data_IF_549089683032
#
_entry.id   IF_549089683032
#
_cell.length_a   1.000
_cell.length_b   1.000
_cell.length_c   1.000
_cell.angle_alpha   90.00
_cell.angle_beta   90.00
_cell.angle_gamma   90.00
#
_symmetry.space_group_name_H-M   'P 1'
#
loop_
_entity.id
_entity.type
_entity.pdbx_description
1 polymer ?
#
# COMPACT_ATOMS: atom_id res chain seq x y z
N UNK A 1 -17.60 3.79 -15.95
CA UNK A 1 -17.58 4.00 -14.64
C UNK A 1 -17.09 5.21 -14.25
N UNK A 2 -18.35 6.38 -13.29
CA UNK A 2 -17.86 7.30 -12.84
C UNK A 2 -18.27 7.29 -11.06
N UNK A 3 -17.27 7.63 -10.40
CA UNK A 3 -17.75 7.68 -9.36
C UNK A 3 -17.74 9.38 -8.21
N UNK A 4 -18.59 9.98 -8.23
CA UNK A 4 -18.88 11.28 -7.34
C UNK A 4 -18.19 11.49 -6.26
N UNK A 5 -18.38 12.67 -5.36
CA UNK A 5 -18.17 12.94 -4.44
C UNK A 5 -19.21 12.44 -3.40
N UNK A 6 -18.60 11.66 -2.58
CA UNK A 6 -19.11 10.94 -1.24
C UNK A 6 -19.77 9.41 -1.44
N UNK A 7 -19.37 9.09 -2.82
CA UNK A 7 -19.32 7.66 -3.17
C UNK A 7 -18.10 7.43 -3.67
N UNK A 8 -17.14 7.73 -4.23
CA UNK A 8 -15.51 7.82 -4.18
C UNK A 8 -14.59 7.83 -3.29
N UNK A 9 -13.61 6.96 -3.58
CA UNK A 9 -12.89 6.47 -2.96
C UNK A 9 -11.37 6.93 -3.40
N UNK A 10 -10.20 6.62 -2.63
CA UNK A 10 -8.64 6.29 -3.23
C UNK A 10 -9.12 5.25 -4.54
N UNK A 11 -8.63 5.22 -5.42
CA UNK A 11 -8.72 4.87 -6.56
C UNK A 11 -8.24 3.29 -6.63
N UNK A 12 -6.86 2.89 -5.78
CA UNK A 12 -6.12 1.49 -6.03
C UNK A 12 -7.05 0.62 -4.66
N UNK A 13 -7.97 1.38 -4.05
CA UNK A 13 -8.46 1.21 -3.26
C UNK A 13 -9.92 0.56 -3.76
N UNK A 14 -10.36 1.52 -3.81
CA UNK A 14 -12.14 1.65 -4.75
C UNK A 14 -12.12 0.83 -5.98
N UNK A 15 -11.23 0.19 -7.43
CA UNK A 15 -11.16 -0.40 -8.31
C UNK A 15 -11.20 -1.97 -7.67
N UNK A 16 -10.35 -2.46 -7.19
CA UNK A 16 -10.59 -3.63 -6.48
C UNK A 16 -11.85 -3.99 -5.35
N UNK A 17 -11.86 -2.90 -4.58
CA UNK A 17 -13.41 -3.16 -4.26
C UNK A 17 -14.63 -3.11 -4.85
N UNK A 18 -14.50 -2.48 -5.87
CA UNK A 18 -15.26 -2.74 -6.98
C UNK A 18 -15.52 -3.63 -8.10
N UNK A 19 -15.19 -4.19 -7.86
CA UNK A 19 -14.53 -5.73 -8.54
C UNK A 19 -14.61 -5.15 -10.58
N UNK A 20 -13.88 -3.86 -10.50
CA UNK A 20 -13.40 -3.57 -11.57
C UNK A 20 -11.91 -3.73 -12.36
N UNK A 21 -11.15 -4.50 -11.24
CA UNK A 21 -10.04 -5.16 -11.71
C UNK A 21 -10.32 -6.47 -11.36
N UNK A 22 -9.96 -7.43 -11.83
CA UNK A 22 -10.04 -9.20 -11.89
C UNK A 22 -8.66 -9.56 -12.13
N UNK A 23 -8.61 -10.36 -11.30
CA UNK A 23 -7.86 -11.97 -12.00
C UNK A 23 -7.30 -12.27 -13.49
N UNK A 24 -5.98 -11.98 -14.26
CA UNK A 24 -5.74 -12.15 -15.08
C UNK A 24 -6.02 -10.41 -16.43
N UNK A 25 -6.43 -10.17 -15.86
CA UNK A 25 -6.77 -8.71 -16.73
C UNK A 25 -5.38 -8.11 -16.73
N UNK A 26 -5.30 -6.99 -17.44
CA UNK A 26 -4.45 -5.74 -17.87
C UNK A 26 -5.46 -4.67 -17.36
N UNK A 27 -4.86 -4.08 -16.42
CA UNK A 27 -5.31 -3.25 -16.09
C UNK A 27 -3.96 -1.94 -15.95
N UNK A 28 -4.69 -0.28 -16.67
CA UNK A 28 -4.44 0.67 -17.51
C UNK A 28 -4.32 1.88 -16.47
N UNK A 29 -4.16 2.68 -15.88
CA UNK A 29 -4.47 3.39 -14.81
C UNK A 29 -3.55 4.89 -15.19
N UNK A 30 -4.33 6.10 -14.66
CA UNK A 30 -3.41 7.49 -15.24
C UNK A 30 -2.14 7.72 -13.89
N UNK A 31 -2.58 6.96 -12.58
CA UNK A 31 -1.98 6.98 -11.48
C UNK A 31 -0.50 5.69 -11.45
N UNK A 32 0.54 6.25 -10.90
CA UNK A 32 1.58 5.84 -10.88
C UNK A 32 1.69 4.04 -9.80
N UNK A 33 0.77 4.16 -8.88
CA UNK A 33 0.24 3.06 -8.42
C UNK A 33 -0.66 2.21 -8.73
N UNK A 34 -1.24 2.32 -9.83
CA UNK A 34 -2.02 1.35 -10.34
C UNK A 34 -1.59 -0.13 -10.47
N UNK A 35 -0.20 -0.69 -10.37
CA UNK A 35 0.35 -1.83 -9.77
C UNK A 35 -0.22 -2.63 -8.32
N UNK A 36 -0.83 -1.60 -7.78
CA UNK A 36 -1.71 -2.28 -6.65
C UNK A 36 -2.39 -3.28 -6.95
N UNK A 37 -3.05 -3.20 -8.14
CA UNK A 37 -3.88 -4.66 -8.15
C UNK A 37 -3.46 -5.63 -8.65
N UNK A 38 -2.00 -5.54 -9.03
CA UNK A 38 -1.37 -6.81 -9.01
C UNK A 38 -1.24 -7.85 -8.10
N UNK A 39 -1.68 -7.53 -7.06
CA UNK A 39 -2.27 -8.51 -5.92
C UNK A 39 -3.67 -9.15 -6.06
N UNK A 40 -4.22 -9.21 -7.31
CA UNK A 40 -5.09 -9.94 -7.94
C UNK A 40 -4.42 -10.50 -8.73
N UNK A 41 -3.38 -10.51 -9.22
CA UNK A 41 -2.99 -11.38 -10.21
C UNK A 41 -3.51 -10.70 -11.74
N UNK A 42 -3.73 -9.51 -11.72
CA UNK A 42 -3.86 -8.46 -12.81
C UNK A 42 -2.33 -7.93 -13.29
N UNK A 43 -1.89 -7.67 -14.27
CA UNK A 43 -0.73 -6.54 -14.70
C UNK A 43 -1.33 -5.29 -15.10
N UNK A 44 -1.16 -4.54 -13.38
CA UNK A 44 -1.35 -3.54 -13.96
C UNK A 44 0.05 -2.24 -13.78
N UNK A 45 -0.62 -1.41 -14.88
CA UNK A 45 0.41 -0.42 -14.79
C UNK A 45 0.33 1.11 -14.62
N UNK A 46 1.16 1.85 -14.43
CA UNK A 46 0.71 3.42 -14.26
C UNK A 46 1.27 4.03 -15.68
N UNK A 47 0.37 4.75 -16.21
CA UNK A 47 0.57 4.99 -17.72
C UNK A 47 0.61 6.91 -18.20
N UNK A 48 1.35 7.92 -18.63
CA UNK A 48 1.00 9.11 -19.20
C UNK A 48 -0.05 8.80 -19.79
N UNK A 49 -0.85 11.13 -19.51
CA UNK A 49 -1.90 10.68 -19.77
C UNK A 49 -1.45 10.63 -21.71
N UNK A 50 -0.62 10.91 -22.51
CA UNK A 50 -0.72 10.60 -24.00
C UNK A 50 -0.96 8.94 -24.21
N UNK A 51 -0.49 8.20 -23.44
CA UNK A 51 -0.72 6.84 -23.67
C UNK A 51 -2.07 6.03 -22.96
N UNK A 52 -2.68 7.08 -22.38
CA UNK A 52 -4.20 6.70 -21.61
C UNK A 52 -4.96 7.14 -22.53
N UNK A 53 -4.82 8.37 -22.87
CA UNK A 53 -5.95 9.08 -24.42
C UNK A 53 -5.94 7.51 -25.56
N UNK A 54 -4.24 6.83 -25.61
CA UNK A 54 -3.76 6.10 -26.68
C UNK A 54 -5.25 4.77 -26.18
N UNK A 55 -5.60 4.47 -25.07
CA UNK A 55 -5.74 3.34 -24.51
C UNK A 55 -7.78 3.83 -24.54
N UNK A 56 -7.91 5.05 -24.14
CA UNK A 56 -9.23 5.17 -24.30
C UNK A 56 -10.02 5.14 -25.46
N UNK A 57 -9.23 5.14 -26.46
CA UNK A 57 -9.58 5.50 -28.04
C UNK A 57 -9.18 4.49 -28.85
N UNK A 58 -8.43 3.40 -28.72
CA UNK A 58 -8.09 2.38 -29.46
C UNK A 58 -8.62 1.03 -28.42
N UNK A 59 -8.27 1.38 -27.21
CA UNK A 59 -9.03 -0.09 -25.82
C UNK A 59 -7.42 -0.97 -26.34
N UNK A 60 -6.42 -0.46 -26.27
CA UNK A 60 -5.03 -1.22 -26.75
C UNK A 60 -3.99 -0.01 -26.49
N UNK A 61 -2.77 -0.89 -25.69
CA UNK A 61 -1.78 -0.17 -25.24
C UNK A 61 -0.28 -1.36 -25.87
N UNK A 62 0.77 -0.70 -26.28
CA UNK A 62 2.09 -1.18 -26.52
C UNK A 62 2.94 -1.25 -25.14
N UNK A 63 3.15 -2.39 -24.60
CA UNK A 63 4.25 -2.86 -23.92
C UNK A 63 5.51 -3.51 -24.31
N UNK A 64 6.49 -3.18 -23.72
CA UNK A 64 7.70 -4.16 -23.89
C UNK A 64 7.13 -5.49 -22.79
N UNK A 65 7.68 -6.35 -22.87
CA UNK A 65 7.41 -7.03 -21.76
C UNK A 65 8.84 -7.46 -20.63
N UNK A 66 8.18 -6.79 -19.41
CA UNK A 66 9.46 -6.51 -18.51
C UNK A 66 10.02 -8.15 -18.16
N UNK A 67 11.29 -8.16 -18.09
CA UNK A 67 12.13 -9.80 -16.89
C UNK A 67 11.35 -9.34 -15.88
N UNK A 68 11.55 -10.88 -15.28
CA UNK A 68 10.79 -10.38 -13.74
C UNK A 68 11.92 -11.18 -12.83
N UNK A 69 11.92 -10.44 -11.20
CA UNK A 69 12.43 -10.96 -10.29
C UNK A 69 11.46 -11.11 -9.00
N UNK A 70 11.68 -12.75 -8.84
CA UNK A 70 10.93 -13.73 -7.82
C UNK A 70 11.52 -12.93 -6.63
N UNK A 71 10.71 -13.04 -6.01
CA UNK A 71 11.16 -12.83 -4.21
C UNK A 71 10.13 -13.99 -3.58
N UNK A 72 10.58 -14.70 -2.53
CA UNK A 72 10.62 -16.55 -2.32
C UNK A 72 10.64 -15.69 -0.46
N UNK A 73 9.56 -15.39 -0.04
CA UNK A 73 9.45 -15.15 1.19
C UNK A 73 8.89 -16.57 1.94
N UNK A 74 9.59 -16.70 3.29
CA UNK A 74 9.95 -17.62 3.81
C UNK A 74 9.81 -17.80 5.30
N UNK A 75 8.95 -18.56 6.47
CA UNK A 75 9.51 -18.36 7.85
C UNK A 75 8.08 -18.17 8.46
N UNK A 76 8.01 -17.42 9.94
CA UNK A 76 7.04 -16.73 10.38
C UNK A 76 6.88 -15.45 11.17
N UNK A 77 5.62 -14.61 10.58
CA UNK A 77 6.07 -13.19 10.61
C UNK A 77 5.92 -12.88 12.35
N UNK A 78 7.02 -11.80 12.86
CA UNK A 78 6.70 -11.22 14.07
C UNK A 78 5.80 -11.03 14.53
N UNK A 79 5.42 -10.47 15.86
CA UNK A 79 4.31 -9.28 16.35
C UNK A 79 4.29 -7.87 15.18
N UNK A 80 2.89 -7.72 14.78
CA UNK A 80 3.60 -6.44 14.02
C UNK A 80 3.83 -6.12 12.87
N UNK A 81 4.35 -7.53 12.60
CA UNK A 81 4.82 -7.64 10.62
C UNK A 81 4.04 -7.75 10.14
N UNK A 82 3.60 -6.42 8.89
CA UNK A 82 2.97 -6.55 7.82
C UNK A 82 3.58 -6.73 6.62
N UNK A 83 2.13 -6.94 5.78
CA UNK A 83 2.80 -6.73 4.38
C UNK A 83 3.68 -5.59 3.92
N UNK A 84 3.36 -4.13 4.85
CA UNK A 84 4.27 -2.89 4.82
C UNK A 84 5.78 -3.03 5.48
N UNK A 85 5.75 -3.69 5.99
CA UNK A 85 7.00 -4.25 6.51
C UNK A 85 7.93 -5.14 5.64
N UNK A 86 7.30 -5.85 5.59
CA UNK A 86 8.08 -6.99 4.59
C UNK A 86 8.03 -5.96 3.26
N UNK A 87 7.65 -5.10 2.54
CA UNK A 87 7.88 -4.32 1.24
C UNK A 87 8.64 -3.31 1.79
N UNK A 88 8.78 -2.86 2.88
CA UNK A 88 9.64 -1.75 2.92
C UNK A 88 11.44 -2.32 3.23
N UNK A 89 11.12 -3.71 4.08
CA UNK A 89 12.88 -4.33 4.28
C UNK A 89 12.77 -4.64 2.96
N UNK A 90 11.79 -5.25 2.03
CA UNK A 90 12.44 -5.79 0.43
C UNK A 90 13.07 -4.68 0.10
N UNK A 91 12.81 -3.36 0.19
CA UNK A 91 13.21 -2.10 -0.96
C UNK A 91 14.44 -1.60 -0.51
N UNK A 92 14.57 -1.78 1.10
CA UNK A 92 16.25 -1.25 1.59
C UNK A 92 17.04 -2.43 0.91
N UNK A 93 16.76 -3.54 0.79
CA UNK A 93 17.69 -4.26 0.19
C UNK A 93 18.13 -3.84 -1.24
N UNK A 94 16.87 -4.02 -2.55
CA UNK A 94 17.39 -3.71 -3.37
C UNK A 94 17.66 -2.01 -3.93
N UNK A 95 17.28 -1.40 -3.17
CA UNK A 95 16.66 0.22 -3.62
C UNK A 95 15.82 0.55 -4.13
N UNK A 96 15.74 2.03 -4.55
CA UNK A 96 14.74 2.73 -5.33
C UNK A 96 15.01 2.37 -7.10
N UNK A 97 16.05 1.78 -7.22
CA UNK A 97 15.82 1.59 -8.80
C UNK A 97 16.28 -0.53 -8.79
N UNK A 98 16.42 -0.96 -7.79
CA UNK A 98 16.75 -2.39 -7.77
C UNK A 98 15.58 -3.31 -8.50
N UNK A 99 14.50 -2.53 -9.03
CA UNK A 99 13.25 -3.20 -10.03
C UNK A 99 12.83 -2.91 -10.95
N UNK A 100 14.00 -1.60 -11.65
CA UNK A 100 13.99 -1.15 -12.25
C UNK A 100 13.55 -1.39 -13.71
N UNK A 101 12.40 -1.55 -14.01
CA UNK A 101 11.71 -1.98 -15.75
C UNK A 101 11.59 -3.74 -15.30
N UNK A 102 10.97 -3.94 -14.39
CA UNK A 102 10.81 -5.60 -13.81
C UNK A 102 9.30 -5.49 -13.46
N UNK A 103 8.67 -6.48 -13.26
CA UNK A 103 8.11 -7.39 -12.51
C UNK A 103 8.55 -8.01 -11.47
N UNK A 104 7.90 -7.63 -9.93
CA UNK A 104 8.16 -7.83 -8.46
C UNK A 104 7.12 -9.10 -8.49
N UNK A 105 7.30 -10.18 -8.34
CA UNK A 105 6.45 -11.46 -8.24
C UNK A 105 6.93 -11.76 -6.43
N UNK A 106 5.72 -11.77 -6.08
CA UNK A 106 5.64 -11.78 -4.83
C UNK A 106 5.44 -13.43 -4.45
N UNK A 107 5.73 -14.22 -3.79
CA UNK A 107 5.85 -15.88 -3.76
C UNK A 107 5.56 -16.13 -2.34
N UNK A 108 5.56 -17.63 -2.05
CA UNK A 108 6.11 -18.26 -1.00
C UNK A 108 5.16 -18.49 0.11
N UNK A 109 5.58 -18.89 1.60
CA UNK A 109 4.46 -19.39 2.35
C UNK A 109 3.90 -18.44 3.05
N UNK A 110 4.83 -17.40 2.98
CA UNK A 110 4.39 -15.83 3.96
C UNK A 110 3.16 -15.24 3.02
N UNK A 111 3.38 -15.13 1.62
CA UNK A 111 2.30 -14.64 0.75
C UNK A 111 1.23 -15.54 0.79
N UNK A 112 1.22 -16.67 0.54
CA UNK A 112 -0.17 -17.58 0.48
C UNK A 112 -0.77 -17.29 1.97
N UNK A 113 -0.10 -17.18 3.01
CA UNK A 113 -1.01 -16.66 4.35
C UNK A 113 -1.39 -15.43 4.50
N UNK A 114 -0.64 -14.17 3.91
CA UNK A 114 -1.06 -12.89 3.94
C UNK A 114 -2.50 -12.76 3.48
N UNK A 115 -3.30 -11.70 4.14
CA UNK A 115 -5.08 -11.26 3.31
C UNK A 115 -4.57 -10.17 2.61
N UNK A 116 -5.45 -10.28 1.55
CA UNK A 116 -5.75 -9.43 0.50
C UNK A 116 -5.23 -8.00 1.10
N UNK A 117 -5.49 -7.49 2.05
CA UNK A 117 -4.79 -6.12 2.09
C UNK A 117 -3.48 -6.06 2.47
N UNK A 118 -2.81 -6.79 3.01
CA UNK A 118 -1.49 -7.09 2.71
C UNK A 118 -0.67 -6.87 1.97
N UNK A 119 -1.00 -7.64 1.09
CA UNK A 119 -0.99 -8.40 -0.29
C UNK A 119 -0.95 -6.79 -1.51
N UNK A 120 -2.05 -6.25 -1.20
CA UNK A 120 -2.11 -5.01 -2.22
C UNK A 120 -1.17 -3.79 -1.73
N UNK A 121 -1.05 -3.81 -0.11
CA UNK A 121 0.25 -2.73 0.87
C UNK A 121 1.38 -3.35 -0.19
N UNK A 122 2.03 -4.57 -0.11
CA UNK A 122 3.29 -5.02 -1.28
C UNK A 122 3.27 -4.60 -2.82
N UNK A 123 2.02 -4.97 -3.36
CA UNK A 123 2.09 -4.50 -4.57
C UNK A 123 1.96 -2.94 -4.84
N UNK A 124 1.12 -2.55 -4.14
CA UNK A 124 1.29 -0.73 -4.20
C UNK A 124 2.67 -0.41 -4.07
N UNK A 125 3.33 -0.98 -2.79
CA UNK A 125 5.06 -0.31 -3.30
C UNK A 125 5.80 -1.00 -4.24
N UNK A 126 5.46 -1.64 -4.97
CA UNK A 126 6.15 -2.40 -6.44
C UNK A 126 7.13 -0.86 -7.20
N UNK A 127 6.24 0.06 -7.73
CA UNK A 127 6.87 0.95 -7.94
C UNK A 127 8.13 1.96 -7.32
N UNK A 128 7.99 2.04 -5.70
CA UNK A 128 8.95 2.93 -5.13
C UNK A 128 10.12 2.01 -5.19
N UNK A 129 10.29 0.63 -5.89
CA UNK A 129 11.79 -0.07 -6.48
C UNK A 129 11.82 0.24 -7.65
N UNK A 130 11.05 0.81 -8.52
CA UNK A 130 11.05 1.11 -10.10
C UNK A 130 10.61 0.11 -10.43
N UNK A 131 9.89 -0.67 -10.25
CA UNK A 131 9.10 -1.87 -10.91
C UNK A 131 7.91 -1.51 -11.75
N UNK A 132 8.24 -2.36 -12.76
CA UNK A 132 6.99 -1.83 -13.46
C UNK A 132 5.50 -2.53 -13.31
N UNK A 133 5.75 -3.36 -12.65
CA UNK A 133 4.57 -4.21 -11.41
C UNK A 133 4.55 -5.10 -10.34
N UNK A 134 3.93 -5.13 -9.24
CA UNK A 134 4.08 -6.00 -8.68
C UNK A 134 3.12 -6.85 -8.79
N UNK A 135 3.44 -8.24 -8.78
CA UNK A 135 2.32 -9.34 -8.86
C UNK A 135 1.95 -10.57 -7.97
N UNK A 136 0.97 -10.95 -7.13
CA UNK A 136 0.73 -12.08 -6.79
C UNK A 136 0.29 -13.04 -7.30
N UNK A 137 0.66 -14.24 -7.42
CA UNK A 137 -0.47 -15.33 -8.08
C UNK A 137 -1.93 -15.38 -7.17
N UNK A 138 -3.07 -15.76 -8.19
CA UNK A 138 -4.33 -15.25 -7.50
C UNK A 138 -4.70 -17.53 -7.00
N UNK A 139 -4.70 -17.02 -5.77
CA UNK A 139 -4.94 -18.28 -4.25
C UNK A 139 -6.65 -18.09 -4.34
N UNK A 140 -6.61 -19.22 -3.15
CA UNK A 140 -7.99 -19.61 -2.57
C UNK A 140 -8.40 -17.89 -2.03
N UNK A 141 -7.52 -17.60 -1.02
CA UNK A 141 -7.93 -16.15 -0.57
C UNK A 141 -8.21 -14.94 -1.06
N UNK A 142 -7.45 -15.02 -2.66
CA UNK A 142 -7.68 -13.95 -3.56
C UNK A 142 -8.88 -14.58 -3.89
N UNK A 143 -9.23 -15.76 -4.63
CA UNK A 143 -10.69 -15.99 -5.06
C UNK A 143 -11.64 -15.85 -3.87
N UNK A 144 -11.67 -15.93 -3.02
CA UNK A 144 -12.11 -15.53 -2.05
C UNK A 144 -12.83 -13.69 -1.66
N UNK A 145 -11.63 -12.73 -2.24
CA UNK A 145 -11.67 -11.85 -2.00
C UNK A 145 -12.52 -11.44 -3.28
N UNK A 146 -12.51 -11.73 -4.56
CA UNK A 146 -13.01 -11.37 -6.15
C UNK A 146 -14.42 -11.78 -5.81
N UNK A 147 -14.95 -13.32 -5.37
CA UNK A 147 -16.21 -14.17 -5.56
C UNK A 147 -17.36 -13.24 -4.86
N UNK A 148 -17.63 -12.38 -4.19
CA UNK A 148 -18.50 -10.95 -4.12
C UNK A 148 -18.99 -9.77 -4.72
N UNK A 149 -17.17 -9.66 -5.98
CA UNK A 149 -17.00 -8.57 -6.40
C UNK A 149 -17.09 -8.23 -7.87
N UNK A 150 -16.77 -9.60 -8.22
CA UNK A 150 -16.84 -9.88 -10.02
C UNK A 150 -18.36 -9.72 -10.55
N UNK A 151 -18.35 -9.02 -11.51
CA UNK A 151 -19.38 -8.63 -12.25
C UNK A 151 -19.45 -9.57 -13.74
N UNK A 152 -18.20 -9.83 -13.72
CA UNK A 152 -18.24 -10.69 -15.14
C UNK A 152 -16.81 -11.69 -15.00
N UNK A 153 -17.02 -12.68 -15.71
CA UNK A 153 -15.95 -13.88 -15.80
C UNK A 153 -14.57 -13.40 -15.61
N UNK A 154 -13.62 -14.14 -15.20
CA UNK A 154 -12.39 -13.55 -15.51
C UNK A 154 -11.61 -15.21 -15.38
N UNK A 155 -10.27 -14.51 -15.78
CA UNK A 155 -9.10 -15.79 -16.20
C UNK A 155 -8.24 -16.03 -15.14
N UNK A 156 -7.60 -17.11 -14.53
CA UNK A 156 -6.46 -16.93 -13.57
C UNK A 156 -5.08 -17.40 -14.31
N UNK A 157 -4.10 -16.50 -14.11
CA UNK A 157 -2.53 -17.04 -14.78
C UNK A 157 -1.95 -17.57 -13.67
N UNK A 158 -1.14 -18.51 -13.40
CA UNK A 158 -0.29 -19.04 -12.70
C UNK A 158 0.70 -19.14 -13.76
N UNK A 159 2.02 -18.92 -12.69
CA UNK A 159 3.57 -18.90 -13.05
C UNK A 159 3.78 -20.53 -13.55
N UNK A 160 4.21 -20.43 -14.94
CA UNK A 160 4.54 -22.25 -15.05
C UNK A 160 5.98 -22.54 -14.24
N UNK A 161 5.80 -24.00 -14.00
CA UNK A 161 7.29 -24.57 -12.95
C UNK A 161 8.51 -24.22 -13.74
N UNK A 162 8.22 -24.19 -15.06
CA UNK A 162 9.95 -24.17 -15.97
C UNK A 162 10.18 -22.94 -16.26
N UNK A 163 9.11 -21.62 -15.60
CA UNK A 163 9.56 -19.96 -15.64
C UNK A 163 10.41 -19.28 -15.29
N UNK A 164 11.29 -19.31 -16.86
CA UNK A 164 12.53 -18.30 -15.99
C UNK A 164 12.50 -16.90 -15.91
N UNK A 165 13.17 -17.01 -14.46
CA UNK A 165 13.46 -15.65 -13.71
C UNK A 165 14.71 -15.10 -13.81
N UNK A 166 14.86 -13.63 -14.17
CA UNK A 166 16.31 -12.62 -14.27
C UNK A 166 16.93 -13.35 -12.86
N UNK A 167 16.04 -13.12 -11.53
CA UNK A 167 16.49 -13.14 -10.57
C UNK A 167 15.53 -14.10 -9.61
N UNK A 168 15.98 -14.49 -8.59
CA UNK A 168 15.26 -15.32 -7.76
C UNK A 168 16.50 -14.46 -5.71
N UNK A 169 15.48 -14.18 -5.19
CA UNK A 169 15.57 -13.65 -3.98
C UNK A 169 14.76 -13.80 -2.54
N UNK A 170 15.39 -14.55 -2.04
CA UNK A 170 14.92 -15.83 -1.09
C UNK A 170 14.81 -14.93 0.46
N UNK A 171 13.93 -14.52 1.13
CA UNK A 171 13.76 -13.92 2.32
C UNK A 171 13.20 -14.70 3.70
N UNK A 172 13.73 -14.79 4.70
CA UNK A 172 13.31 -15.37 5.90
C UNK A 172 13.09 -14.35 6.74
N UNK A 173 11.59 -14.15 6.90
CA UNK A 173 10.62 -13.72 7.88
C UNK A 173 10.84 -13.36 8.89
N UNK A 174 11.64 -14.53 9.81
CA UNK A 174 11.67 -14.08 11.11
C UNK A 174 12.40 -13.63 11.40
N UNK A 175 13.10 -13.08 10.71
CA UNK A 175 14.30 -12.29 11.44
C UNK A 175 13.85 -10.44 11.02
N UNK A 176 12.46 -10.54 10.89
CA UNK A 176 11.76 -9.16 10.26
C UNK A 176 11.34 -8.44 11.32
N UNK A 177 11.93 -7.26 12.45
CA UNK A 177 11.43 -6.07 12.99
C UNK A 177 10.46 -5.63 12.08
N UNK A 178 8.90 -4.68 12.87
CA UNK A 178 8.65 -3.54 12.43
C UNK A 178 9.53 -2.94 11.56
N UNK A 179 9.25 -2.09 10.70
CA UNK A 179 10.63 -1.32 9.57
C UNK A 179 9.37 0.21 9.63
N UNK A 180 10.78 0.93 9.46
CA UNK A 180 10.43 2.06 9.53
C UNK A 180 11.18 2.69 8.71
N UNK A 181 10.51 3.78 7.66
CA UNK A 181 11.54 4.46 6.42
C UNK A 181 11.99 5.82 6.56
N UNK A 182 12.83 5.47 6.75
CA UNK A 182 13.44 7.05 7.40
C UNK A 182 13.20 8.27 5.98
N UNK A 183 12.97 9.44 6.47
CA UNK A 183 13.29 10.07 5.21
C UNK A 183 14.43 10.04 4.25
N UNK A 184 14.95 10.92 2.88
CA UNK A 184 13.64 11.09 1.87
C UNK A 184 13.67 9.96 1.07
N UNK A 185 13.56 8.38 1.23
CA UNK A 185 13.20 7.60 0.32
C UNK A 185 12.82 6.07 1.65
N UNK A 186 12.15 5.53 0.27
CA UNK A 186 11.73 4.23 0.91
C UNK A 186 12.56 3.52 1.13
N UNK A 187 13.71 3.39 0.57
CA UNK A 187 15.10 2.32 0.72
C UNK A 187 15.98 2.48 2.23
N UNK A 188 15.27 3.43 2.67
CA UNK A 188 16.32 4.19 3.77
C UNK A 188 15.39 3.43 5.23
N UNK A 189 14.81 2.07 4.61
CA UNK A 189 13.98 1.68 6.10
C UNK A 189 15.28 0.54 6.84
N UNK A 190 14.61 0.96 8.04
CA UNK A 190 15.43 0.02 9.24
C UNK A 190 14.58 -0.64 9.95
N UNK A 191 14.80 -1.74 10.90
CA UNK A 191 14.40 -2.01 11.97
C UNK A 191 13.91 -0.58 12.94
N UNK A 192 12.86 -1.14 13.28
CA UNK A 192 12.28 0.15 15.18
C UNK A 192 13.10 -0.15 15.82
N UNK A 193 14.00 -1.06 15.93
CA UNK A 193 15.29 -1.22 17.63
C UNK A 193 15.93 0.15 17.24
N UNK A 194 16.23 0.58 15.76
CA UNK A 194 17.18 1.88 15.33
C UNK A 194 16.55 3.07 15.19
N UNK A 195 14.76 3.56 15.50
CA UNK A 195 14.12 4.36 15.88
C UNK A 195 13.51 4.80 16.54
N UNK A 196 14.32 4.80 17.99
CA UNK A 196 13.94 5.26 18.97
C UNK A 196 14.35 6.54 19.08
N UNK A 197 13.72 7.45 20.31
CA UNK A 197 13.97 8.86 20.66
C UNK A 197 13.33 9.98 19.59
N UNK A 198 12.93 9.17 18.57
CA UNK A 198 12.19 9.91 17.03
C UNK A 198 11.14 11.09 17.60
N UNK A 199 11.09 12.58 18.11
CA UNK A 199 10.12 13.07 18.13
C UNK A 199 9.17 13.36 16.95
N UNK A 200 7.94 13.06 17.07
CA UNK A 200 6.99 13.23 15.44
C UNK A 200 5.92 14.12 15.63
N UNK A 201 5.16 15.54 15.13
CA UNK A 201 4.39 16.27 15.40
C UNK A 201 3.13 15.75 15.14
N UNK A 202 3.26 14.40 13.86
CA UNK A 202 1.97 14.22 13.18
C UNK A 202 1.92 12.46 12.90
N UNK A 203 0.84 11.21 12.98
CA UNK A 203 0.57 10.49 12.73
C UNK A 203 -0.81 10.22 11.92
N UNK A 204 -0.17 9.73 10.91
CA UNK A 204 -1.25 9.68 9.43
C UNK A 204 -1.29 8.69 9.65
N UNK A 205 -2.33 7.66 9.55
CA UNK A 205 -2.94 6.55 9.31
C UNK A 205 -4.38 6.31 8.28
N UNK A 206 -3.63 5.49 6.99
CA UNK A 206 -4.67 5.67 6.02
C UNK A 206 -4.07 6.17 4.99
N UNK A 207 -4.50 5.26 3.45
CA UNK A 207 -3.71 5.91 2.65
C UNK A 207 -4.34 4.56 1.03
N UNK A 208 -3.84 4.50 -0.17
CA UNK A 208 -4.01 3.70 -0.59
C UNK A 208 -3.30 2.28 -0.29
N UNK A 209 -2.17 2.72 0.11
CA UNK A 209 -1.18 1.56 0.84
C UNK A 209 -2.03 0.89 2.22
N UNK A 210 -2.72 1.70 2.92
CA UNK A 210 -2.87 1.24 4.57
C UNK A 210 -3.98 1.84 4.54
N UNK A 211 -4.85 2.02 4.28
CA UNK A 211 -6.37 2.43 4.57
C UNK A 211 -8.07 1.68 4.83
N UNK A 212 -7.04 0.12 4.70
CA UNK A 212 -8.37 -0.76 4.45
C UNK A 212 -8.55 -0.88 5.29
N UNK A 213 -9.88 -2.19 5.93
CA UNK A 213 -10.25 -2.34 6.91
C UNK A 213 -9.88 -2.56 7.71
N UNK A 214 -8.86 -3.74 7.80
CA UNK A 214 -7.87 -4.43 8.61
C UNK A 214 -7.14 -3.45 9.22
N UNK A 215 -6.13 -2.45 8.24
CA UNK A 215 -5.18 -1.44 8.75
C UNK A 215 -6.27 -0.75 9.76
N UNK A 216 -6.95 -0.34 9.71
CA UNK A 216 -8.15 0.38 10.52
C UNK A 216 -8.17 -0.30 11.91
N UNK A 217 -8.54 -1.28 11.75
CA UNK A 217 -8.99 -2.87 12.72
C UNK A 217 -7.70 -2.75 13.84
N UNK A 218 -6.13 -2.69 13.18
CA UNK A 218 -5.08 -2.79 13.81
C UNK A 218 -4.61 -1.19 14.67
N UNK A 219 -4.97 -0.30 14.24
CA UNK A 219 -4.55 0.73 14.81
C UNK A 219 -5.36 1.27 16.04
N UNK A 220 -6.99 0.86 15.58
CA UNK A 220 -8.11 0.93 16.20
C UNK A 220 -7.54 -0.05 17.53
N UNK A 221 -7.12 -1.37 17.66
CA UNK A 221 -6.60 -2.06 18.94
C UNK A 221 -5.63 -1.54 19.68
N UNK A 222 -4.66 -0.91 19.03
CA UNK A 222 -3.54 0.05 19.89
C UNK A 222 -4.15 0.97 20.50
N UNK A 223 -5.15 2.04 19.81
CA UNK A 223 -5.36 2.97 20.64
C UNK A 223 -6.72 2.76 20.79
N UNK A 224 -7.47 1.58 21.35
CA UNK A 224 -8.25 1.89 22.22
C UNK A 224 -8.00 2.09 23.75
N UNK A 225 -8.85 2.73 24.30
CA UNK A 225 -8.50 3.00 25.72
C UNK A 225 -7.00 4.26 25.96
N UNK A 226 -6.66 4.35 24.86
CA UNK A 226 -5.15 5.34 25.11
C UNK A 226 -5.27 6.89 24.19
N UNK A 227 -4.77 7.61 25.02
CA UNK A 227 -5.20 8.92 24.55
C UNK A 227 -4.12 9.89 23.72
N UNK A 228 -3.80 10.07 22.21
CA UNK A 228 -2.96 10.84 21.39
C UNK A 228 -2.45 11.69 22.45
N UNK A 229 -1.07 11.49 22.10
CA UNK A 229 0.10 12.84 22.94
C UNK A 229 -0.72 14.26 22.77
N UNK A 230 -0.37 15.44 23.20
CA UNK A 230 -0.93 16.32 23.24
C UNK A 230 -0.21 17.28 22.08
N UNK A 231 1.19 17.32 22.13
CA UNK A 231 1.83 17.42 20.95
C UNK A 231 1.88 16.83 19.24
N UNK A 232 0.80 15.87 19.11
CA UNK A 232 0.55 15.06 18.45
C UNK A 232 -0.59 14.98 18.02
N UNK A 233 -0.48 15.28 16.49
CA UNK A 233 -1.74 15.25 15.65
C UNK A 233 -2.04 13.78 14.77
N UNK A 234 -3.14 12.96 15.83
CA UNK A 234 -3.24 11.68 14.89
C UNK A 234 -4.49 11.29 13.69
N UNK A 235 -4.08 11.16 12.46
CA UNK A 235 -5.08 11.77 11.68
C UNK A 235 -5.93 10.40 11.09
N UNK A 236 -7.00 10.04 11.07
CA UNK A 236 -7.36 8.67 10.24
C UNK A 236 -8.34 8.94 8.87
N UNK A 237 -7.31 8.34 8.18
CA UNK A 237 -7.93 8.33 6.81
C UNK A 237 -8.30 7.02 6.16
N UNK A 238 -10.09 6.98 6.38
CA UNK A 238 -10.37 5.45 5.68
C UNK A 238 -10.33 5.53 3.85
N UNK A 239 -9.46 4.11 3.24
CA UNK A 239 -9.29 4.87 1.97
C UNK A 239 -10.18 4.54 0.89
N UNK A 240 -11.85 3.70 1.37
CA UNK A 240 -13.37 4.22 0.91
C UNK A 240 -14.17 4.53 1.73
N UNK A 241 -15.38 4.85 1.19
CA UNK A 241 -17.01 5.11 1.62
C UNK A 241 -17.35 3.80 2.30
N UNK A 242 -17.10 2.83 1.77
CA UNK A 242 -17.56 1.39 2.02
C UNK A 242 -16.74 1.03 3.55
N UNK A 243 -15.19 1.27 3.27
CA UNK A 243 -14.20 0.97 4.94
C UNK A 243 -14.75 1.68 5.62
N UNK A 244 -15.15 3.06 5.07
CA UNK A 244 -15.71 3.91 6.49
C UNK A 244 -16.68 3.75 6.97
N UNK A 245 -17.68 3.27 6.20
CA UNK A 245 -19.27 2.78 7.08
C UNK A 245 -18.96 1.36 7.69
N UNK A 246 -18.05 1.12 7.18
CA UNK A 246 -17.65 -0.40 7.86
C UNK A 246 -17.31 -0.12 9.65
N UNK A 247 -16.14 0.71 9.23
CA UNK A 247 -15.37 1.21 10.31
C UNK A 247 -16.13 1.83 11.90
N UNK A 248 -17.42 2.72 11.26
CA UNK A 248 -18.40 3.11 11.71
C UNK A 248 -19.53 1.74 12.39
N UNK A 249 -19.83 0.97 11.88
CA UNK A 249 -20.77 -0.08 12.35
C UNK A 249 -19.89 -1.50 13.07
N UNK A 250 -18.39 -0.90 13.22
CA UNK A 250 -17.89 -1.83 13.75
C UNK A 250 -16.87 -0.89 14.82
N UNK A 251 -17.77 0.23 15.19
CA UNK A 251 -16.93 1.25 16.27
C UNK A 251 -15.82 1.71 16.47
N UNK A 252 -15.07 1.75 15.32
CA UNK A 252 -14.03 1.63 15.11
C UNK A 252 -13.45 3.27 14.83
N UNK A 253 -14.17 4.11 14.72
CA UNK A 253 -14.81 5.23 14.69
C UNK A 253 -14.80 6.19 15.68
N UNK A 254 -15.88 5.47 16.55
CA UNK A 254 -16.01 5.95 18.06
C UNK A 254 -14.62 5.92 18.65
N UNK A 255 -13.30 4.72 18.80
CA UNK A 255 -12.35 4.72 19.30
C UNK A 255 -11.26 5.38 18.61
N UNK A 256 -11.29 6.19 17.82
CA UNK A 256 -10.03 6.97 17.10
C UNK A 256 -10.59 8.48 17.63
N UNK A 257 -12.09 8.92 17.50
CA UNK A 257 -12.39 9.78 18.08
C UNK A 257 -12.22 10.11 19.37
N UNK A 258 -12.34 9.01 20.38
CA UNK A 258 -12.17 9.26 21.76
C UNK A 258 -10.39 9.14 21.96
N UNK A 259 -9.78 8.80 21.57
CA UNK A 259 -8.46 8.72 21.59
C UNK A 259 -7.73 10.35 21.62
N UNK A 260 -8.71 11.09 20.60
CA UNK A 260 -8.70 12.05 20.26
C UNK A 260 -7.64 12.32 18.83
N UNK A 261 -8.06 11.40 17.73
CA UNK A 261 -7.68 11.30 16.52
C UNK A 261 -8.51 12.02 15.50
N UNK A 262 -8.20 12.81 14.56
CA UNK A 262 -9.09 13.29 13.76
C UNK A 262 -9.35 12.57 12.72
N UNK A 263 -10.39 12.23 12.42
CA UNK A 263 -10.79 10.72 11.06
C UNK A 263 -11.54 12.08 9.92
N UNK A 264 -10.72 11.85 8.56
CA UNK A 264 -11.36 12.64 7.49
C UNK A 264 -12.30 11.52 6.29
N UNK A 265 -12.98 12.61 5.25
CA UNK A 265 -13.45 11.68 4.58
C UNK A 265 -12.48 10.84 3.76
N UNK A 266 -12.38 9.76 2.63
CA UNK A 266 -11.74 9.07 1.92
C UNK A 266 -10.97 9.95 1.09
N UNK A 267 -9.85 10.25 1.14
CA UNK A 267 -9.31 10.70 0.24
C UNK A 267 -7.37 10.36 -0.03
N UNK A 268 -6.49 10.53 -0.50
CA UNK A 268 -4.92 10.71 -0.41
C UNK A 268 -4.56 11.51 0.42
N UNK A 269 -5.12 12.62 1.29
CA UNK A 269 -5.13 13.01 2.42
C UNK A 269 -3.85 14.30 1.81
N UNK A 270 -2.93 13.80 2.67
CA UNK A 270 -1.31 14.62 2.69
C UNK A 270 -0.17 14.01 2.01
N UNK A 271 -0.88 13.01 0.95
CA UNK A 271 0.09 12.30 0.05
C UNK A 271 1.28 13.03 -0.90
N UNK A 272 -0.22 13.95 -1.43
CA UNK A 272 0.52 14.75 -2.55
C UNK A 272 0.48 16.66 -2.13
N UNK A 273 0.50 16.51 -0.91
CA UNK A 273 0.64 17.94 -0.06
C UNK A 273 -0.49 18.84 -0.33
N UNK A 274 -1.52 17.80 -0.51
CA UNK A 274 -3.05 18.86 -1.04
C UNK A 274 -3.89 18.91 0.08
N UNK A 275 -4.48 18.41 1.09
CA UNK A 275 -5.58 18.12 1.79
C UNK A 275 -5.07 17.56 2.90
N UNK A 276 -5.41 17.96 4.29
CA UNK A 276 -5.67 17.33 5.41
C UNK A 276 -4.23 17.10 6.03
N UNK A 277 -3.05 17.57 7.00
CA UNK A 277 -1.99 17.28 7.82
C UNK A 277 -1.00 18.03 6.76
N UNK A 278 -1.02 18.78 6.44
CA UNK A 278 0.21 19.43 6.00
C UNK A 278 0.92 19.54 6.59
N UNK A 279 2.46 19.03 6.72
CA UNK A 279 3.45 19.70 7.39
C UNK A 279 4.19 20.68 7.08
N UNK A 280 4.35 21.52 7.95
CA UNK A 280 5.16 23.03 8.15
C UNK A 280 6.67 22.51 8.22
N UNK A 281 7.14 23.78 8.24
CA UNK A 281 8.72 23.45 8.71
C UNK A 281 9.51 23.27 9.92
N UNK A 282 10.10 21.73 9.40
CA UNK A 282 10.44 21.26 10.75
C UNK A 282 9.94 19.71 11.52
N UNK A 283 8.42 20.10 10.51
CA UNK A 283 7.88 19.16 11.77
C UNK A 283 8.09 17.99 10.94
N UNK A 284 7.52 16.71 11.90
CA UNK A 284 8.00 15.44 11.15
C UNK A 284 6.28 14.21 11.65
N UNK A 285 6.19 13.30 10.13
CA UNK A 285 4.98 12.61 10.19
C UNK A 285 5.65 10.92 10.06
N UNK A 286 5.01 10.43 11.28
CA UNK A 286 4.85 9.08 10.60
C UNK A 286 3.68 8.61 10.31
N UNK A 287 3.72 7.99 8.42
CA UNK A 287 2.97 8.05 8.01
C UNK A 287 2.74 6.18 7.20
N UNK A 288 1.39 6.11 7.10
CA UNK A 288 1.15 4.58 6.35
C UNK A 288 1.09 5.04 5.25
N UNK A 289 1.96 6.12 4.51
CA UNK A 289 1.36 5.97 2.79
C UNK A 289 3.06 5.78 2.29
N UNK A 290 3.23 5.59 0.92
CA UNK A 290 3.95 4.98 0.37
C UNK A 290 5.09 5.81 0.01
N UNK A 291 5.26 7.16 -0.03
CA UNK A 291 6.40 8.60 -0.27
C UNK A 291 6.40 8.66 0.83
N UNK A 292 8.09 9.01 0.75
CA UNK A 292 8.88 10.01 1.79
C UNK A 292 9.48 11.26 1.48
N UNK A 293 9.85 11.57 -0.14
CA UNK A 293 10.51 12.44 -0.55
C UNK A 293 10.44 13.46 0.00
N UNK A 294 11.61 14.75 -0.26
CA UNK A 294 10.96 16.01 0.43
C UNK A 294 10.27 17.04 -0.18
N UNK A 295 9.66 17.42 0.57
CA UNK A 295 8.33 18.36 0.40
C UNK A 295 7.31 17.37 0.36
N UNK A 296 6.79 16.19 0.43
CA UNK A 296 6.00 15.34 0.16
C UNK A 296 4.46 15.50 0.57
N UNK A 297 4.53 15.91 1.85
CA UNK A 297 3.18 15.90 2.81
C UNK A 297 3.42 17.20 3.12
N UNK A 298 4.12 18.47 2.17
CA UNK A 298 4.02 20.16 2.84
C UNK A 298 5.56 20.78 2.31
N UNK A 299 6.12 21.27 3.70
CA UNK A 299 7.25 22.03 3.44
C UNK A 299 8.33 21.23 3.21
N UNK A 300 9.38 21.90 2.63
CA UNK A 300 10.49 21.10 1.94
C UNK A 300 11.49 20.30 2.99
N UNK A 301 11.15 21.31 4.49
CA UNK A 301 12.19 20.48 5.02
C UNK A 301 11.22 19.86 6.45
N UNK A 302 10.32 19.58 5.59
CA UNK A 302 9.85 18.43 6.83
C UNK A 302 10.05 17.23 6.44
N UNK A 303 10.21 16.28 7.24
CA UNK A 303 10.44 14.90 7.36
C UNK A 303 9.12 14.10 7.28
N UNK A 304 9.23 12.83 6.47
CA UNK A 304 7.98 11.82 6.54
C UNK A 304 8.73 10.74 6.90
N UNK A 305 8.36 9.38 7.72
CA UNK A 305 8.66 8.40 8.41
C UNK A 305 7.73 7.24 7.95
N UNK A 306 7.78 6.39 6.69
CA UNK A 306 6.86 5.38 6.42
C UNK A 306 6.96 4.61 7.23
N UNK A 307 5.57 3.99 7.58
CA UNK A 307 5.73 2.80 8.73
C UNK A 307 3.88 1.85 8.72
N UNK A 308 3.92 0.44 9.41
CA UNK A 308 2.90 -0.14 8.94
C UNK A 308 1.69 0.71 9.99
N UNK A 309 0.80 0.77 9.91
CA UNK A 309 -0.74 1.05 10.95
C UNK A 309 -0.32 0.76 12.18
N UNK A 310 0.21 -0.17 12.46
CA UNK A 310 0.93 -1.28 14.09
C UNK A 310 1.85 0.17 14.67
N UNK A 311 2.33 0.45 14.08
CA UNK A 311 3.66 1.80 14.48
C UNK A 311 3.29 3.23 14.12
N UNK A 312 2.19 3.25 13.90
CA UNK A 312 1.54 4.80 13.25
C UNK A 312 0.44 5.16 14.71
N UNK A 313 -0.40 4.07 14.74
CA UNK A 313 -0.74 4.18 16.14
C UNK A 313 -0.19 4.20 17.10
#
# INVERSE_FOLDING_TARGET
NYFEIGKMGIEHALLPEKGLVLPGDVAVGADSHTDTSGALGAFAIGVGSTDLAAVMALGEVWLKIPPTIKFIYSGKLNKWVSGKDLILYTISKIGVDGANYKVMEFSGEVIKNLSMDNRFTMCNMAIEAGAKTGIIEPDEITLEYVKSRAKRPFQIYKSDPDAHYEKIIEIDVSKIEPQVAFPHLPENAKPISQAKGIKIDQSIIGSCTNGRIEDLRIAAEILKGQQVHPEVRLIVIPATQEVYLQALREGLIDIFISSGAAVSTPTCGPCLGGYMGILAKGERAISTTNRNFVGRMGHPESEVYLASPALAA
#
